data_IF_764176877358
#
_entry.id   IF_764176877358
#
_cell.length_a   1.000
_cell.length_b   1.000
_cell.length_c   1.000
_cell.angle_alpha   90.00
_cell.angle_beta   90.00
_cell.angle_gamma   90.00
#
_symmetry.space_group_name_H-M   'P 1'
#
loop_
_entity.id
_entity.type
_entity.pdbx_description
1 polymer ?
#
# COMPACT_ATOMS: atom_id res chain seq x y z
N UNK A 1 -17.49 -20.77 -8.33
CA UNK A 1 -16.49 -19.42 -7.95
C UNK A 1 -15.35 -19.67 -7.30
N UNK A 2 -15.56 -20.62 -6.10
CA UNK A 2 -14.17 -20.90 -5.48
C UNK A 2 -13.46 -21.49 -6.23
N UNK A 3 -13.88 -22.78 -7.10
CA UNK A 3 -12.78 -24.00 -7.78
C UNK A 3 -12.74 -22.86 -8.78
N UNK A 4 -12.55 -21.66 -9.41
CA UNK A 4 -11.96 -20.57 -10.33
C UNK A 4 -10.98 -20.40 -10.05
N UNK A 5 -11.32 -19.83 -8.69
CA UNK A 5 -10.05 -19.13 -7.87
C UNK A 5 -8.84 -19.94 -7.68
N UNK A 6 -9.32 -21.32 -7.11
CA UNK A 6 -8.31 -22.08 -6.59
C UNK A 6 -7.50 -22.44 -8.61
N UNK A 7 -7.98 -22.75 -9.15
CA UNK A 7 -7.47 -23.31 -10.38
C UNK A 7 -6.80 -22.25 -11.42
N UNK A 8 -6.19 -21.01 -10.56
CA UNK A 8 -5.26 -20.29 -11.40
C UNK A 8 -4.03 -20.42 -11.28
N UNK A 9 -3.75 -19.96 -12.04
CA UNK A 9 -1.81 -20.36 -12.10
C UNK A 9 -1.50 -19.18 -11.26
N UNK A 10 -0.14 -19.94 -10.30
CA UNK A 10 0.30 -19.13 -8.76
C UNK A 10 0.94 -17.94 -9.82
N UNK A 11 2.26 -16.93 -8.98
CA UNK A 11 1.80 -15.40 -9.45
C UNK A 11 1.65 -14.81 -10.07
N UNK A 12 0.49 -14.74 -10.46
CA UNK A 12 -0.53 -13.69 -11.39
C UNK A 12 -2.27 -12.91 -10.45
N UNK A 13 -1.21 -12.37 -9.50
CA UNK A 13 -2.57 -11.96 -8.52
C UNK A 13 -3.47 -10.87 -9.36
N UNK A 14 -2.64 -10.04 -10.65
CA UNK A 14 -3.79 -9.73 -11.65
C UNK A 14 -4.96 -10.37 -12.14
N UNK A 15 -4.71 -11.44 -12.45
CA UNK A 15 -5.77 -12.29 -12.86
C UNK A 15 -6.72 -12.84 -11.74
N UNK A 16 -5.63 -13.18 -10.44
CA UNK A 16 -6.92 -13.36 -9.30
C UNK A 16 -7.75 -12.42 -9.30
N UNK A 17 -7.43 -11.26 -8.65
CA UNK A 17 -8.42 -10.11 -8.85
C UNK A 17 -9.34 -10.00 -9.93
N UNK A 18 -9.12 -9.37 -11.01
CA UNK A 18 -9.66 -10.06 -12.23
C UNK A 18 -11.31 -11.54 -12.03
N UNK A 19 -10.41 -12.61 -12.08
CA UNK A 19 -11.62 -13.38 -11.74
C UNK A 19 -12.31 -13.36 -10.10
N UNK A 20 -12.02 -12.86 -9.08
CA UNK A 20 -13.17 -11.99 -7.80
C UNK A 20 -13.78 -11.54 -8.34
N UNK A 21 -13.76 -10.18 -9.09
CA UNK A 21 -15.03 -8.94 -9.47
C UNK A 21 -15.49 -9.76 -10.15
N UNK A 22 -15.43 -10.61 -10.98
CA UNK A 22 -15.97 -10.90 -11.93
C UNK A 22 -17.50 -12.19 -11.34
N UNK A 23 -16.82 -12.66 -10.65
CA UNK A 23 -17.73 -13.93 -9.87
C UNK A 23 -18.28 -13.29 -8.97
N UNK A 24 -18.35 -11.92 -8.03
CA UNK A 24 -19.06 -11.08 -7.08
C UNK A 24 -20.29 -10.03 -8.13
N UNK A 25 -19.71 -9.79 -9.19
CA UNK A 25 -20.41 -9.49 -9.72
C UNK A 25 -21.47 -9.97 -10.37
N UNK A 26 -21.47 -11.37 -10.97
CA UNK A 26 -22.27 -12.68 -11.26
C UNK A 26 -22.92 -13.02 -10.49
N UNK A 27 -22.84 -12.63 -8.91
CA UNK A 27 -23.69 -13.11 -7.81
C UNK A 27 -24.51 -12.36 -7.30
N UNK A 28 -23.94 -11.07 -7.34
CA UNK A 28 -24.54 -9.59 -6.90
C UNK A 28 -24.89 -9.20 -7.34
N UNK A 29 -25.12 -8.83 -8.79
CA UNK A 29 -25.53 -8.04 -9.63
C UNK A 29 -25.49 -6.59 -9.43
N UNK A 30 -24.12 -6.13 -8.50
CA UNK A 30 -24.10 -5.06 -8.44
C UNK A 30 -23.33 -4.08 -9.63
N UNK A 31 -23.73 -2.95 -9.78
CA UNK A 31 -23.06 -2.15 -10.96
C UNK A 31 -21.58 -1.99 -11.26
N UNK A 32 -20.69 -2.06 -9.94
CA UNK A 32 -19.11 -1.75 -10.12
C UNK A 32 -18.86 -2.69 -9.12
N UNK A 33 -18.09 -3.80 -9.42
CA UNK A 33 -17.12 -4.57 -8.68
C UNK A 33 -15.94 -4.07 -8.35
N UNK A 34 -14.98 -3.81 -7.28
CA UNK A 34 -13.44 -3.14 -7.10
C UNK A 34 -12.45 -4.13 -6.11
N UNK A 35 -11.41 -4.77 -6.45
CA UNK A 35 -10.57 -4.86 -5.62
C UNK A 35 -9.41 -3.28 -5.12
N UNK A 36 -9.57 -3.08 -3.89
CA UNK A 36 -9.21 -1.62 -3.26
C UNK A 36 -7.80 -2.38 -2.61
N UNK A 37 -6.80 -1.58 -3.01
CA UNK A 37 -5.56 -1.90 -2.28
C UNK A 37 -5.12 -1.36 -1.53
N UNK A 38 -4.85 -1.64 -0.33
CA UNK A 38 -3.88 -0.46 1.12
C UNK A 38 -2.38 -0.61 0.56
N UNK A 39 -1.42 0.09 0.25
CA UNK A 39 -0.31 0.56 0.05
C UNK A 39 0.60 0.78 1.43
N UNK A 40 1.28 0.70 1.90
CA UNK A 40 2.18 1.03 2.70
C UNK A 40 1.58 2.69 3.64
N UNK A 41 1.34 3.36 2.88
CA UNK A 41 1.34 4.60 3.24
C UNK A 41 -0.11 4.61 3.76
N UNK A 42 -0.94 3.34 3.15
CA UNK A 42 -2.20 3.60 4.18
C UNK A 42 -3.33 3.76 2.65
N UNK A 43 -2.64 4.58 1.84
CA UNK A 43 -3.74 5.50 0.60
C UNK A 43 -4.03 3.82 -0.02
N UNK A 44 -5.13 4.22 -0.70
CA UNK A 44 -5.69 3.02 -1.46
C UNK A 44 -5.78 3.57 -2.99
N UNK A 45 -5.47 2.26 -3.31
CA UNK A 45 -5.36 1.80 -5.54
C UNK A 45 -6.49 0.84 -6.09
N UNK A 46 -7.29 1.30 -6.76
CA UNK A 46 -7.91 0.25 -7.50
C UNK A 46 -7.47 -0.78 -8.85
N UNK A 47 -7.15 -1.65 -7.97
CA UNK A 47 -6.31 -2.62 -8.55
C UNK A 47 -6.99 -3.43 -9.51
N UNK A 48 -8.38 -3.89 -9.66
CA UNK A 48 -9.22 -4.44 -10.83
C UNK A 48 -10.50 -4.18 -10.49
N UNK A 49 -10.90 -4.20 -11.50
CA UNK A 49 -12.67 -3.42 -11.48
C UNK A 49 -13.57 -4.23 -12.50
N UNK A 50 -14.55 -4.46 -12.40
CA UNK A 50 -15.49 -5.01 -13.06
C UNK A 50 -16.81 -3.69 -13.10
N UNK A 51 -17.51 -3.28 -13.83
CA UNK A 51 -18.36 -2.47 -14.10
C UNK A 51 -18.84 -2.09 -15.24
N UNK A 52 -20.26 -1.76 -15.17
CA UNK A 52 -21.27 -1.72 -16.35
C UNK A 52 -20.73 -0.52 -17.56
N UNK A 53 -20.90 -1.24 -18.62
CA UNK A 53 -20.01 -0.06 -19.92
C UNK A 53 -19.87 1.22 -19.83
N UNK A 54 -21.62 1.89 -19.38
CA UNK A 54 -22.38 3.11 -19.56
C UNK A 54 -21.69 3.91 -18.06
N UNK A 55 -20.51 3.05 -17.50
CA UNK A 55 -19.66 4.14 -15.84
C UNK A 55 -18.31 4.35 -16.15
N UNK A 56 -17.80 5.33 -15.19
CA UNK A 56 -16.64 5.53 -15.63
C UNK A 56 -15.47 4.55 -14.81
N UNK A 57 -14.30 4.32 -15.55
CA UNK A 57 -13.71 3.67 -15.10
C UNK A 57 -12.93 4.22 -13.70
N UNK A 58 -12.68 3.53 -12.84
CA UNK A 58 -11.95 3.76 -11.23
C UNK A 58 -10.88 3.05 -11.47
N UNK A 59 -10.40 1.93 -12.06
CA UNK A 59 -9.38 1.09 -12.93
C UNK A 59 -8.40 2.08 -12.41
N UNK A 60 -6.79 2.15 -11.56
CA UNK A 60 -5.95 2.68 -11.61
C UNK A 60 -5.59 3.64 -11.11
N UNK A 61 -6.76 4.10 -10.51
CA UNK A 61 -6.87 5.68 -9.69
C UNK A 61 -6.91 5.38 -8.15
N UNK A 62 -6.00 6.10 -7.65
CA UNK A 62 -5.39 6.50 -6.54
C UNK A 62 -6.40 7.25 -5.51
N UNK A 63 -6.60 6.92 -4.19
CA UNK A 63 -7.39 7.58 -3.41
C UNK A 63 -6.57 7.65 -2.17
N UNK A 64 -6.71 9.61 -1.22
CA UNK A 64 -6.17 9.34 -0.36
C UNK A 64 -6.49 8.84 1.16
N UNK A 65 -5.26 7.93 2.06
CA UNK A 65 -5.56 7.30 3.30
C UNK A 65 -6.89 8.19 4.56
N UNK A 66 -7.40 9.27 4.12
CA UNK A 66 -8.21 10.21 4.66
C UNK A 66 -9.27 9.61 4.50
N UNK A 67 -9.92 8.96 2.97
CA UNK A 67 -11.13 8.43 2.49
C UNK A 67 -11.58 7.11 3.61
N UNK A 68 -10.61 6.52 3.95
CA UNK A 68 -11.06 5.64 5.08
C UNK A 68 -10.00 4.93 6.11
N UNK A 69 -10.93 6.50 6.56
CA UNK A 69 -10.00 6.61 8.54
C UNK A 69 -9.44 5.28 9.09
N UNK A 70 -8.32 5.10 9.95
CA UNK A 70 -7.86 4.53 10.23
C UNK A 70 -8.97 3.88 11.60
N UNK A 71 -9.83 4.05 12.00
CA UNK A 71 -10.85 3.72 12.88
C UNK A 71 -11.68 2.81 12.33
N UNK A 72 -12.04 3.09 10.67
CA UNK A 72 -12.58 2.51 10.08
C UNK A 72 -12.07 0.96 9.41
N UNK A 73 -10.90 1.21 9.18
CA UNK A 73 -10.06 0.32 8.82
C UNK A 73 -10.28 -0.78 10.15
N UNK A 74 -10.03 -0.38 11.08
CA UNK A 74 -9.75 -0.87 12.57
C UNK A 74 -11.30 -2.12 12.31
N UNK A 75 -12.21 -1.32 12.12
CA UNK A 75 -13.88 -1.72 12.14
C UNK A 75 -13.59 -3.18 10.96
N UNK A 76 -13.23 -2.75 9.95
CA UNK A 76 -13.15 -4.30 9.10
C UNK A 76 -12.10 -5.01 9.61
N UNK A 77 -11.49 -4.88 10.25
CA UNK A 77 -10.88 -6.08 11.03
C UNK A 77 -11.28 -6.90 11.39
N UNK A 78 -12.43 -6.27 12.60
CA UNK A 78 -13.67 -7.00 13.29
C UNK A 78 -14.68 -7.56 12.90
N UNK A 79 -15.45 -6.52 11.64
CA UNK A 79 -16.46 -6.90 10.80
C UNK A 79 -16.27 -7.13 9.65
N UNK A 80 -15.95 -7.99 9.07
CA UNK A 80 -15.39 -8.23 7.91
C UNK A 80 -16.10 -7.47 6.36
N UNK A 81 -17.61 -7.50 7.13
CA UNK A 81 -18.68 -7.22 6.20
C UNK A 81 -18.89 -5.99 6.49
N UNK A 82 -19.60 -4.70 5.38
CA UNK A 82 -20.21 -3.79 5.98
C UNK A 82 -21.46 -3.56 4.19
N UNK A 83 -22.84 -3.38 4.24
CA UNK A 83 -23.54 -3.31 3.63
C UNK A 83 -24.38 -1.91 3.63
N UNK A 84 -24.92 -1.23 2.94
CA UNK A 84 -25.34 -0.01 3.03
C UNK A 84 -26.57 -0.32 1.72
N UNK A 85 -27.66 -0.29 2.17
CA UNK A 85 -28.72 -0.62 1.04
C UNK A 85 -29.26 0.73 0.55
N UNK A 86 -29.04 1.98 1.32
CA UNK A 86 -29.45 3.00 0.96
C UNK A 86 -29.05 4.17 1.48
N UNK A 87 -28.03 4.96 1.15
CA UNK A 87 -27.18 5.80 2.00
C UNK A 87 -28.05 6.92 1.56
N UNK A 88 -29.55 7.43 0.89
CA UNK A 88 -30.16 8.60 1.06
C UNK A 88 -31.38 7.98 1.86
N UNK A 89 -31.81 6.97 2.43
CA UNK A 89 -32.78 6.57 3.34
C UNK A 89 -32.60 6.91 4.43
N UNK A 90 -33.89 7.65 5.17
CA UNK A 90 -33.43 7.76 6.93
C UNK A 90 -33.52 6.67 7.67
N UNK A 91 -32.46 6.85 8.58
CA UNK A 91 -32.25 5.65 9.56
C UNK A 91 -33.49 5.59 10.47
N UNK A 92 -33.59 3.84 10.38
CA UNK A 92 -34.41 3.50 11.25
C UNK A 92 -34.28 3.83 12.98
N UNK A 93 -35.44 4.01 13.55
CA UNK A 93 -34.94 4.64 14.95
C UNK A 93 -35.29 3.16 15.74
N UNK A 94 -34.10 2.74 16.56
CA UNK A 94 -34.15 1.79 17.31
C UNK A 94 -34.74 1.77 18.48
N UNK A 95 -35.78 1.10 19.02
CA UNK A 95 -36.33 1.56 20.57
C UNK A 95 -35.54 0.06 21.48
N UNK A 96 -35.35 1.05 21.81
CA UNK A 96 -34.97 0.34 24.08
C UNK A 96 -35.71 0.16 24.82
N UNK A 97 -36.22 -0.81 25.37
CA UNK A 97 -36.76 -0.70 26.62
C UNK A 97 -35.43 -0.06 27.70
N UNK A 98 -36.51 0.53 28.45
CA UNK A 98 -36.01 0.88 30.21
C UNK A 98 -35.25 0.18 31.08
N UNK A 99 -35.22 -1.10 30.49
CA UNK A 99 -34.34 -1.99 31.68
C UNK A 99 -32.87 -1.60 31.52
N UNK A 100 -32.72 -1.16 30.41
CA UNK A 100 -30.82 -1.32 30.19
C UNK A 100 -30.45 -0.23 30.51
N UNK A 101 -29.37 -0.21 31.15
CA UNK A 101 -28.72 1.21 31.71
C UNK A 101 -27.77 1.64 30.40
N UNK A 102 -27.55 0.92 29.49
CA UNK A 102 -26.86 2.19 28.71
C UNK A 102 -27.37 1.23 27.17
N UNK A 103 -27.09 2.47 26.07
CA UNK A 103 -27.36 2.17 24.96
C UNK A 103 -27.04 1.13 24.03
N UNK A 104 -28.05 0.67 23.16
CA UNK A 104 -27.59 -0.77 22.47
C UNK A 104 -26.57 -0.38 21.16
N UNK A 105 -25.19 -0.56 21.27
CA UNK A 105 -24.53 -0.49 20.03
C UNK A 105 -24.71 -1.50 19.16
N UNK A 106 -24.85 -0.52 17.95
CA UNK A 106 -24.95 -1.42 16.26
C UNK A 106 -23.75 -1.72 16.00
N UNK A 107 -22.31 -0.96 16.40
CA UNK A 107 -21.19 -0.90 15.86
C UNK A 107 -20.85 -2.21 14.93
N UNK A 108 -21.58 -3.76 15.36
CA UNK A 108 -21.28 -4.56 14.94
C UNK A 108 -22.22 -5.18 14.12
N UNK A 109 -22.98 -4.59 13.56
CA UNK A 109 -24.28 -4.49 12.55
C UNK A 109 -23.87 -4.40 11.27
N UNK A 110 -23.80 -5.31 10.84
CA UNK A 110 -24.01 -5.48 9.59
C UNK A 110 -25.10 -4.14 8.36
N UNK A 111 -25.78 -4.18 9.11
CA UNK A 111 -27.42 -3.58 8.61
C UNK A 111 -26.96 -1.83 8.57
N UNK A 112 -26.17 -1.63 9.98
CA UNK A 112 -26.69 -0.12 10.90
C UNK A 112 -26.36 0.76 9.73
N UNK A 113 -26.95 2.11 10.27
CA UNK A 113 -26.85 2.97 9.08
C UNK A 113 -26.07 3.54 9.29
N UNK A 114 -25.47 4.68 8.02
CA UNK A 114 -23.96 4.78 7.53
C UNK A 114 -23.99 6.71 8.58
N UNK A 115 -23.04 6.80 9.00
CA UNK A 115 -23.09 8.51 9.42
C UNK A 115 -23.16 9.30 8.23
N UNK A 116 -23.68 10.36 8.75
CA UNK A 116 -24.35 11.42 7.65
C UNK A 116 -22.66 11.83 6.47
N UNK A 117 -21.51 11.64 7.17
CA UNK A 117 -20.71 12.41 6.09
C UNK A 117 -20.14 11.27 5.02
N UNK A 118 -20.27 9.71 5.84
CA UNK A 118 -20.23 8.46 4.68
C UNK A 118 -21.31 8.50 3.68
N UNK A 119 -22.71 8.42 4.23
CA UNK A 119 -23.68 8.84 3.04
C UNK A 119 -23.67 10.02 2.18
N UNK A 120 -22.73 11.15 2.65
CA UNK A 120 -22.26 11.93 1.75
C UNK A 120 -21.62 11.86 0.72
N UNK A 121 -20.23 11.32 1.51
CA UNK A 121 -19.37 10.80 0.52
C UNK A 121 -19.93 10.03 -0.49
N UNK A 122 -21.11 8.76 -0.56
CA UNK A 122 -21.16 7.66 -1.28
C UNK A 122 -21.87 8.39 -2.11
N UNK A 123 -22.62 9.47 -1.72
CA UNK A 123 -23.83 10.25 -2.93
C UNK A 123 -23.07 11.32 -3.84
N UNK A 124 -22.39 11.95 -3.60
CA UNK A 124 -20.97 12.29 -4.16
C UNK A 124 -20.20 11.52 -5.09
N UNK A 125 -20.12 10.40 -4.59
CA UNK A 125 -19.65 8.96 -5.96
C UNK A 125 -20.65 8.86 -6.78
N UNK A 126 -21.72 8.88 -6.42
CA UNK A 126 -23.06 8.16 -7.43
C UNK A 126 -22.94 6.88 -6.72
N UNK A 127 -22.58 6.70 -5.80
CA UNK A 127 -23.23 5.43 -5.51
C UNK A 127 -23.86 5.56 -4.40
N UNK A 128 -25.63 4.47 -4.42
CA UNK A 128 -26.52 4.50 -3.73
C UNK A 128 -26.73 3.85 -2.64
N UNK A 129 -26.04 2.23 -3.00
CA UNK A 129 -25.60 1.16 -2.13
C UNK A 129 -24.53 0.51 -2.48
N UNK A 130 -24.13 -0.02 -1.35
CA UNK A 130 -22.61 -0.59 -0.96
C UNK A 130 -22.41 -1.76 -0.31
N UNK A 131 -21.83 -2.60 -0.88
CA UNK A 131 -21.48 -3.75 0.07
C UNK A 131 -20.04 -4.04 -0.10
N UNK A 132 -19.15 -4.14 1.11
CA UNK A 132 -17.92 -4.09 0.92
C UNK A 132 -17.61 -4.89 2.17
N UNK A 133 -16.63 -5.55 1.52
CA UNK A 133 -15.72 -6.93 2.58
C UNK A 133 -14.53 -6.83 2.37
N UNK A 134 -13.63 -7.04 3.38
CA UNK A 134 -12.37 -6.59 3.78
C UNK A 134 -11.86 -7.87 3.37
N UNK A 135 -10.20 -8.19 2.73
CA UNK A 135 -9.49 -9.07 2.41
C UNK A 135 -8.12 -8.73 3.56
N UNK A 136 -8.19 -9.43 4.19
CA UNK A 136 -7.24 -9.69 5.66
C UNK A 136 -6.25 -11.04 5.22
N UNK A 137 -4.54 -10.62 5.51
CA UNK A 137 -3.49 -11.57 5.30
C UNK A 137 -2.83 -11.69 6.46
N UNK A 138 -2.11 -12.96 6.77
CA UNK A 138 -0.96 -12.48 7.69
C UNK A 138 -0.29 -11.70 7.78
N UNK A 139 0.32 -11.55 9.24
CA UNK A 139 1.42 -10.21 9.08
C UNK A 139 2.41 -10.95 9.34
N UNK A 140 3.37 -10.31 9.02
CA UNK A 140 5.21 -10.04 8.81
C UNK A 140 5.19 -9.91 10.25
N UNK A 141 6.51 -11.20 11.03
CA UNK A 141 6.55 -10.76 12.57
C UNK A 141 7.02 -9.32 12.55
N UNK A 142 7.31 -8.66 11.77
CA UNK A 142 8.12 -7.55 12.33
C UNK A 142 7.50 -5.97 12.37
N UNK A 143 6.37 -6.01 12.04
CA UNK A 143 5.31 -5.20 11.62
C UNK A 143 3.91 -5.10 12.93
N UNK A 144 3.92 -3.60 13.56
CA UNK A 144 3.57 -3.58 14.44
C UNK A 144 1.90 -2.96 14.23
N UNK A 145 1.36 -3.12 13.06
CA UNK A 145 0.40 -2.81 12.69
C UNK A 145 -1.05 -3.52 12.74
N UNK A 146 -0.90 -4.70 13.36
CA UNK A 146 -2.32 -5.80 13.13
C UNK A 146 -2.71 -5.42 14.44
N UNK A 147 -4.01 -6.28 14.22
CA UNK A 147 -4.63 -6.46 15.50
C UNK A 147 -4.00 -7.27 16.41
N UNK A 148 -3.81 -7.38 17.86
CA UNK A 148 -3.02 -7.95 18.61
C UNK A 148 -3.22 -9.70 18.81
N UNK A 149 -4.92 -9.77 18.35
CA UNK A 149 -5.66 -10.75 18.83
C UNK A 149 -5.71 -12.01 17.88
N UNK A 150 -5.68 -10.98 16.17
CA UNK A 150 -5.43 -12.32 15.66
C UNK A 150 -4.14 -12.54 14.61
N UNK A 151 -3.69 -11.62 14.41
CA UNK A 151 -2.03 -11.71 13.82
C UNK A 151 -2.54 -11.49 12.60
N UNK A 152 -3.30 -10.28 12.40
CA UNK A 152 -3.80 -10.12 10.93
C UNK A 152 -4.01 -9.02 10.54
N UNK A 153 -3.61 -8.54 9.30
CA UNK A 153 -3.43 -7.15 8.91
C UNK A 153 -4.41 -6.84 7.56
N UNK A 154 -4.87 -5.90 7.08
CA UNK A 154 -6.30 -5.40 6.35
C UNK A 154 -5.08 -5.44 5.03
N UNK A 155 -5.20 -6.36 4.13
CA UNK A 155 -4.43 -5.95 3.10
C UNK A 155 -4.79 -5.09 1.68
N UNK A 156 -6.85 -5.24 2.45
CA UNK A 156 -7.33 -4.30 1.03
C UNK A 156 -8.91 -4.82 0.92
N UNK A 157 -9.67 -4.21 0.38
CA UNK A 157 -11.20 -4.44 0.34
C UNK A 157 -11.74 -4.43 -0.81
N UNK A 158 -12.99 -5.19 -0.74
CA UNK A 158 -13.39 -5.73 -2.18
C UNK A 158 -14.86 -5.42 -2.14
N UNK A 159 -14.89 -3.99 -3.17
CA UNK A 159 -15.77 -2.98 -2.73
C UNK A 159 -16.93 -2.89 -3.98
N UNK A 160 -18.67 -3.22 -3.65
CA UNK A 160 -19.26 -3.19 -4.77
C UNK A 160 -20.34 -2.23 -4.21
N UNK A 161 -20.60 -0.89 -5.49
CA UNK A 161 -20.98 0.28 -5.65
C UNK A 161 -22.65 -0.03 -6.58
N UNK A 162 -23.73 0.84 -6.17
CA UNK A 162 -25.18 0.16 -7.21
C UNK A 162 -25.32 1.32 -7.19
N UNK A 163 -25.94 2.29 -8.24
CA UNK A 163 -26.49 3.12 -8.48
C UNK A 163 -28.04 3.53 -7.74
N UNK A 164 -28.46 2.73 -7.43
CA UNK A 164 -29.70 2.22 -6.63
C UNK A 164 -29.85 1.70 -5.90
N UNK A 165 -30.58 1.67 -4.89
CA UNK A 165 -31.21 0.91 -3.47
C UNK A 165 -30.74 -0.58 -4.12
N UNK A 166 -30.22 -1.24 -2.92
CA UNK A 166 -29.78 -2.70 -3.68
C UNK A 166 -29.42 -3.34 -1.94
N UNK A 167 -29.88 -4.73 -1.83
CA UNK A 167 -30.33 -5.32 -0.83
C UNK A 167 -29.66 -7.36 -0.94
N UNK A 168 -28.92 -7.53 -0.29
CA UNK A 168 -28.10 -8.81 -0.86
C UNK A 168 -28.67 -9.34 0.60
N UNK A 169 -29.60 -10.77 0.42
CA UNK A 169 -29.92 -11.39 1.37
C UNK A 169 -29.09 -11.96 2.31
N UNK A 170 -28.85 -12.68 3.28
CA UNK A 170 -28.17 -12.88 4.10
C UNK A 170 -27.33 -14.41 3.61
N UNK A 171 -28.03 -15.51 2.36
CA UNK A 171 -27.35 -16.65 2.19
C UNK A 171 -26.38 -16.22 0.89
N UNK A 172 -26.72 -15.33 0.56
CA UNK A 172 -25.94 -14.74 -0.87
C UNK A 172 -24.74 -13.88 -0.26
N UNK A 173 -25.00 -12.69 0.78
CA UNK A 173 -23.83 -12.41 1.14
C UNK A 173 -22.82 -13.00 2.22
N UNK A 174 -23.48 -14.43 2.75
CA UNK A 174 -22.55 -15.24 3.77
C UNK A 174 -22.09 -16.14 2.29
N UNK A 175 -22.24 -16.48 1.25
CA UNK A 175 -21.54 -16.59 0.08
C UNK A 175 -20.31 -15.80 -0.15
N UNK A 176 -20.87 -14.38 -0.73
CA UNK A 176 -19.72 -13.57 -1.58
C UNK A 176 -18.52 -13.37 0.13
N UNK A 177 -18.84 -13.47 1.51
CA UNK A 177 -18.00 -13.51 2.64
C UNK A 177 -17.55 -14.70 2.27
N UNK A 178 -17.35 -16.00 1.93
CA UNK A 178 -16.83 -17.33 2.17
C UNK A 178 -16.06 -16.94 0.74
N UNK A 179 -16.52 -16.47 -0.10
CA UNK A 179 -15.67 -16.32 -1.55
C UNK A 179 -14.05 -15.29 -1.09
N UNK A 180 -14.60 -14.58 -0.45
CA UNK A 180 -13.62 -13.31 -0.50
C UNK A 180 -12.50 -13.70 0.47
N UNK A 181 -13.14 -14.85 1.47
CA UNK A 181 -11.95 -14.89 2.58
C UNK A 181 -11.04 -16.25 1.54
N UNK A 182 -11.74 -16.92 0.77
CA UNK A 182 -10.77 -17.85 -0.06
C UNK A 182 -9.60 -17.00 -0.70
N UNK A 183 -10.42 -15.65 -1.56
CA UNK A 183 -9.60 -14.79 -2.21
C UNK A 183 -8.32 -14.21 -1.14
N UNK A 184 -8.68 -14.25 -0.32
CA UNK A 184 -7.87 -13.87 0.94
C UNK A 184 -6.48 -14.77 1.45
N UNK A 185 -6.89 -15.44 1.74
CA UNK A 185 -5.93 -17.14 1.73
C UNK A 185 -5.01 -16.91 0.22
N UNK A 186 -5.78 -16.79 -0.90
CA UNK A 186 -4.56 -16.68 -2.23
C UNK A 186 -4.02 -15.46 -2.27
N UNK A 187 -4.06 -14.66 -2.27
CA UNK A 187 -3.37 -13.07 -1.63
C UNK A 187 -2.43 -13.31 -0.62
N UNK A 188 -2.85 -14.18 0.32
CA UNK A 188 -1.38 -14.34 1.36
C UNK A 188 -0.49 -15.33 0.86
N UNK A 189 -0.47 -16.36 0.00
CA UNK A 189 0.10 -17.06 -0.47
C UNK A 189 0.87 -16.32 -1.24
N UNK A 190 0.59 -15.63 -2.30
CA UNK A 190 0.68 -14.63 -3.35
C UNK A 190 1.87 -13.60 -2.74
N UNK A 191 1.20 -12.80 -1.69
CA UNK A 191 2.11 -12.15 -1.05
C UNK A 191 3.59 -12.77 -0.37
N UNK A 192 3.47 -14.03 0.05
CA UNK A 192 4.21 -14.74 0.98
C UNK A 192 5.01 -15.25 -0.13
N UNK A 193 4.98 -15.54 -1.31
CA UNK A 193 5.76 -16.34 -2.51
C UNK A 193 6.59 -15.41 -2.69
N UNK A 194 5.88 -14.07 -3.34
CA UNK A 194 6.82 -13.04 -3.67
C UNK A 194 8.12 -12.74 -2.32
N UNK A 195 7.40 -12.88 -1.15
CA UNK A 195 8.57 -12.01 -0.18
C UNK A 195 9.88 -12.91 -0.32
N UNK A 196 9.49 -14.36 -0.15
CA UNK A 196 10.53 -15.75 -0.47
C UNK A 196 10.96 -15.63 -1.40
N UNK A 197 10.55 -15.62 -2.92
CA UNK A 197 11.54 -15.27 -3.91
C UNK A 197 12.33 -13.91 -3.98
N UNK A 198 12.13 -12.94 -3.05
CA UNK A 198 12.94 -11.57 -3.07
C UNK A 198 14.15 -11.88 -2.11
N UNK A 199 13.82 -12.92 -0.95
CA UNK A 199 14.91 -13.05 0.03
C UNK A 199 15.49 -14.13 -0.74
N UNK A 200 15.42 -15.05 -1.38
CA UNK A 200 16.24 -16.21 -1.83
C UNK A 200 17.09 -15.82 -2.92
N UNK A 201 16.47 -14.49 -3.60
CA UNK A 201 17.11 -13.95 -4.54
C UNK A 201 17.92 -12.89 -4.05
N UNK A 202 18.30 -12.08 -3.19
CA UNK A 202 18.81 -11.71 -2.30
C UNK A 202 20.37 -12.16 -1.88
N UNK A 203 19.60 -13.45 -0.92
CA UNK A 203 20.76 -14.51 -0.83
C UNK A 203 21.42 -14.40 -1.40
N UNK A 204 21.43 -15.37 -3.12
CA UNK A 204 22.38 -15.62 -3.67
C UNK A 204 22.98 -14.46 -4.53
N UNK A 205 22.33 -13.33 -4.67
CA UNK A 205 23.61 -12.19 -5.18
C UNK A 205 24.23 -11.56 -3.79
N UNK A 206 24.20 -11.87 -2.80
CA UNK A 206 24.71 -11.29 -1.70
C UNK A 206 25.85 -12.77 -1.80
N UNK A 207 25.73 -14.07 -1.98
CA UNK A 207 26.74 -15.33 -1.64
C UNK A 207 27.86 -15.00 -3.43
N UNK A 208 26.96 -14.72 -4.17
CA UNK A 208 28.05 -13.99 -5.45
C UNK A 208 28.98 -13.02 -5.51
N UNK A 209 28.39 -11.94 -4.95
CA UNK A 209 29.15 -10.80 -4.35
C UNK A 209 30.35 -10.93 -3.19
N UNK A 210 30.42 -11.48 -2.60
CA UNK A 210 31.07 -12.25 -1.22
C UNK A 210 32.13 -13.30 -2.23
N UNK A 211 31.90 -14.03 -2.68
CA UNK A 211 32.76 -14.57 -3.50
C UNK A 211 33.29 -13.52 -4.46
N UNK A 212 33.14 -12.90 -4.89
CA UNK A 212 34.10 -11.79 -5.53
C UNK A 212 34.61 -10.54 -4.96
N UNK A 213 33.92 -10.64 -3.66
CA UNK A 213 35.04 -9.64 -3.29
C UNK A 213 36.32 -10.84 -2.17
N UNK A 214 36.14 -11.42 -2.44
CA UNK A 214 37.11 -12.95 -1.21
C UNK A 214 37.91 -13.02 -2.99
N UNK A 215 37.66 -13.08 -4.21
CA UNK A 215 38.80 -13.96 -5.23
C UNK A 215 39.51 -12.82 -6.33
N UNK A 216 38.57 -11.52 -6.11
CA UNK A 216 39.36 -10.59 -7.07
C UNK A 216 39.02 -9.37 -6.14
N UNK A 217 39.35 -8.20 -6.86
CA UNK A 217 39.57 -6.91 -6.16
C UNK A 217 38.38 -6.32 -5.25
N UNK A 218 37.86 -5.74 -4.53
CA UNK A 218 36.83 -5.06 -4.05
C UNK A 218 35.57 -4.17 -5.51
N UNK A 219 36.59 -3.78 -6.52
CA UNK A 219 36.08 -3.07 -7.73
C UNK A 219 35.48 -4.23 -8.53
N UNK A 220 35.33 -5.85 -8.33
CA UNK A 220 34.24 -6.55 -9.11
C UNK A 220 33.23 -6.14 -8.91
N UNK A 221 32.54 -5.82 -7.71
CA UNK A 221 31.37 -5.90 -7.03
C UNK A 221 30.49 -4.59 -7.86
N UNK A 222 31.23 -3.82 -8.18
CA UNK A 222 30.82 -2.52 -9.52
C UNK A 222 31.18 -2.96 -10.84
N UNK A 223 32.11 -3.44 -11.30
CA UNK A 223 32.47 -3.67 -12.77
C UNK A 223 31.73 -4.81 -13.34
N UNK A 224 31.57 -6.16 -12.47
CA UNK A 224 30.78 -7.62 -13.15
C UNK A 224 29.25 -7.24 -12.65
N UNK A 225 28.70 -8.24 -13.39
CA UNK A 225 27.67 -9.14 -13.49
C UNK A 225 27.42 -9.98 -12.51
N UNK A 226 26.42 -10.28 -11.35
CA UNK A 226 25.69 -9.44 -10.83
C UNK A 226 26.50 -8.30 -9.96
N UNK A 227 25.74 -7.25 -9.92
CA UNK A 227 26.90 -5.69 -8.92
C UNK A 227 25.98 -5.61 -8.03
N UNK A 228 26.83 -4.56 -7.60
CA UNK A 228 26.19 -4.25 -6.29
C UNK A 228 24.15 -3.34 -6.37
N UNK A 229 24.30 -2.73 -7.07
CA UNK A 229 22.75 -2.93 -7.16
C UNK A 229 21.53 -3.76 -7.51
N UNK A 230 22.02 -4.87 -7.90
CA UNK A 230 21.20 -6.00 -7.91
C UNK A 230 20.86 -5.77 -5.94
N UNK A 231 21.47 -5.96 -4.99
CA UNK A 231 20.87 -6.45 -3.63
C UNK A 231 19.94 -5.79 -3.39
N UNK A 232 19.99 -3.81 -3.53
CA UNK A 232 18.77 -3.08 -3.17
C UNK A 232 18.46 -2.66 -4.13
N UNK A 233 16.80 -2.17 -3.63
CA UNK A 233 16.65 -1.23 -4.70
C UNK A 233 16.21 0.23 -4.79
N UNK A 234 17.67 0.30 -5.36
CA UNK A 234 18.26 1.44 -5.61
C UNK A 234 17.82 1.81 -7.15
N UNK A 235 18.35 3.42 -7.32
CA UNK A 235 18.40 4.54 -8.67
C UNK A 235 20.06 4.43 -9.18
N UNK A 236 20.96 4.27 -8.31
CA UNK A 236 22.03 4.23 -8.59
C UNK A 236 23.10 4.09 -7.25
N UNK A 237 24.64 3.38 -7.43
CA UNK A 237 25.22 2.91 -6.52
C UNK A 237 26.89 3.14 -7.33
N UNK A 238 27.51 3.59 -5.79
CA UNK A 238 28.62 4.31 -6.16
C UNK A 238 29.99 3.31 -5.13
N UNK A 239 31.12 2.90 -5.44
CA UNK A 239 31.82 2.81 -4.61
C UNK A 239 33.16 3.23 -4.78
N UNK A 240 34.03 4.38 -3.15
CA UNK A 240 35.32 4.72 -2.95
C UNK A 240 36.13 3.82 -2.37
N UNK A 241 37.13 3.93 -3.27
CA UNK A 241 37.86 2.97 -2.88
C UNK A 241 39.07 2.72 -3.36
N UNK A 242 40.33 3.11 -2.21
CA UNK A 242 41.89 3.44 -2.34
C UNK A 242 41.60 4.70 -3.36
N UNK A 243 40.67 5.69 -2.74
CA UNK A 243 41.27 7.50 -3.22
C UNK A 243 40.35 7.27 -4.88
N UNK A 244 39.93 5.86 -5.27
CA UNK A 244 39.23 6.04 -6.64
C UNK A 244 37.45 6.00 -6.80
N UNK A 245 36.87 6.18 -7.86
CA UNK A 245 35.32 6.16 -7.28
C UNK A 245 34.70 5.57 -8.89
N UNK A 246 34.01 4.48 -8.55
CA UNK A 246 33.08 4.14 -9.27
C UNK A 246 31.71 4.33 -9.30
N UNK A 247 31.04 4.32 -10.47
CA UNK A 247 29.76 4.73 -10.74
C UNK A 247 28.83 4.08 -11.37
N UNK A 248 27.65 4.00 -10.48
CA UNK A 248 26.31 2.51 -11.34
C UNK A 248 25.27 3.48 -11.23
N UNK A 249 24.78 3.99 -12.51
CA UNK A 249 22.98 4.68 -12.77
C UNK A 249 23.22 5.79 -12.62
N UNK A 250 22.20 6.03 -11.50
CA UNK A 250 21.94 7.69 -11.22
C UNK A 250 22.32 7.91 -10.48
N UNK A 251 23.79 9.00 -10.01
CA UNK A 251 24.61 8.93 -8.66
C UNK A 251 25.25 10.56 -9.24
N UNK A 252 25.83 11.03 -7.77
CA UNK A 252 26.34 12.24 -8.03
C UNK A 252 27.49 11.86 -8.95
N UNK A 253 27.90 13.09 -8.90
CA UNK A 253 29.48 13.18 -9.81
C UNK A 253 30.43 12.77 -8.45
N UNK A 254 31.59 12.37 -9.52
CA UNK A 254 32.88 11.64 -8.88
C UNK A 254 33.39 12.84 -7.64
N UNK A 255 33.09 13.78 -7.64
CA UNK A 255 33.33 14.90 -7.09
C UNK A 255 32.64 14.98 -5.43
N UNK A 256 31.13 15.06 -5.79
CA UNK A 256 30.29 14.95 -4.59
C UNK A 256 30.24 13.95 -3.77
N UNK A 257 31.04 12.39 -4.48
CA UNK A 257 31.07 11.57 -3.85
C UNK A 257 31.92 11.22 -2.82
N UNK A 258 33.36 12.13 -3.64
CA UNK A 258 34.29 12.13 -2.33
C UNK A 258 33.97 13.46 -1.55
N UNK A 259 33.46 14.34 -1.76
CA UNK A 259 32.59 15.34 -0.40
C UNK A 259 31.94 14.56 0.64
N UNK A 260 30.93 13.64 -0.04
CA UNK A 260 30.12 12.78 1.05
C UNK A 260 30.89 11.83 1.49
N UNK A 261 31.70 11.00 0.86
CA UNK A 261 32.87 10.49 1.87
C UNK A 261 33.52 10.99 2.95
N UNK A 262 34.28 12.62 2.80
CA UNK A 262 34.69 13.20 4.06
C UNK A 262 33.86 13.41 5.00
N UNK A 263 32.86 13.71 4.55
CA UNK A 263 31.86 14.45 5.43
C UNK A 263 31.21 13.21 6.47
N UNK A 264 30.95 11.80 5.91
CA UNK A 264 30.39 10.44 6.69
C UNK A 264 32.01 10.16 7.11
N UNK A 265 33.28 10.20 6.94
CA UNK A 265 34.08 10.00 7.79
C UNK A 265 34.41 10.94 8.68
N UNK A 266 34.19 12.06 8.78
CA UNK A 266 34.37 13.19 9.91
C UNK A 266 33.09 13.05 10.99
N UNK A 267 31.79 12.72 10.47
CA UNK A 267 30.88 12.80 11.13
C UNK A 267 30.18 12.15 11.86
N UNK A 268 30.38 10.48 10.93
CA UNK A 268 29.80 9.30 11.38
C UNK A 268 30.97 8.35 11.40
N UNK A 269 31.76 8.87 11.77
CA UNK A 269 32.79 7.90 12.14
C UNK A 269 32.74 6.96 12.88
N UNK A 270 31.79 6.76 13.77
CA UNK A 270 31.80 5.72 14.90
C UNK A 270 30.62 4.43 14.64
N UNK A 271 29.70 4.50 13.62
CA UNK A 271 28.84 3.94 13.06
C UNK A 271 29.32 3.62 11.93
N UNK A 272 29.08 1.71 11.59
CA UNK A 272 29.68 1.24 10.54
C UNK A 272 28.94 1.86 9.03
N UNK A 273 27.91 2.45 9.18
CA UNK A 273 27.18 2.55 7.96
C UNK A 273 26.11 3.65 8.34
N UNK A 274 25.50 4.87 7.43
CA UNK A 274 24.50 5.67 7.54
C UNK A 274 23.41 4.91 5.69
N UNK A 275 22.01 5.20 6.56
CA UNK A 275 20.71 5.00 6.16
C UNK A 275 19.83 6.42 6.16
N UNK A 276 19.50 6.94 5.12
CA UNK A 276 19.08 7.78 5.17
C UNK A 276 18.07 8.39 3.84
N UNK A 277 16.59 8.58 3.93
CA UNK A 277 15.83 8.80 2.47
C UNK A 277 15.57 10.49 2.41
N UNK A 278 16.89 11.46 2.98
CA UNK A 278 17.06 12.49 2.85
C UNK A 278 18.40 13.05 3.23
N UNK A 279 19.31 13.33 2.18
CA UNK A 279 20.54 13.95 2.76
C UNK A 279 20.47 15.37 3.64
N UNK A 280 19.74 15.78 3.34
CA UNK A 280 19.22 17.28 3.65
C UNK A 280 18.72 17.25 5.15
N UNK A 281 18.29 16.18 5.61
CA UNK A 281 17.66 15.93 7.02
C UNK A 281 18.97 15.10 7.54
N UNK A 282 19.29 14.30 6.87
CA UNK A 282 20.64 13.92 7.33
C UNK A 282 21.77 14.90 7.90
N UNK A 283 21.53 16.24 7.53
CA UNK A 283 22.54 17.25 7.65
C UNK A 283 23.51 17.44 6.90
N UNK A 284 23.56 16.71 5.86
CA UNK A 284 24.77 16.54 4.81
C UNK A 284 25.37 18.65 3.92
N UNK A 285 25.72 19.05 4.04
CA UNK A 285 25.61 20.72 3.82
C UNK A 285 25.60 20.51 2.16
N UNK A 286 25.98 19.46 1.14
CA UNK A 286 25.97 19.61 -0.16
C UNK A 286 24.45 19.09 -0.89
N UNK A 287 23.79 19.02 0.18
CA UNK A 287 22.09 17.90 -0.13
C UNK A 287 21.85 19.09 -1.11
N UNK A 288 21.58 19.98 -0.94
CA UNK A 288 20.96 21.20 -2.14
C UNK A 288 21.74 21.08 -3.84
N UNK A 289 22.86 20.86 -3.87
CA UNK A 289 23.61 20.96 -4.86
C UNK A 289 23.53 19.51 -5.68
N UNK A 290 23.03 18.36 -5.01
CA UNK A 290 22.32 16.95 -5.67
C UNK A 290 21.68 16.95 -6.58
N UNK A 291 20.39 18.00 -6.23
CA UNK A 291 19.25 18.15 -7.17
C UNK A 291 18.50 16.79 -6.65
N UNK A 292 17.49 16.97 -7.99
CA UNK A 292 16.05 15.63 -7.74
C UNK A 292 16.93 14.16 -7.98
N UNK A 293 18.15 14.46 -8.91
CA UNK A 293 18.69 13.44 -8.94
C UNK A 293 18.64 12.38 -8.08
N UNK A 294 19.22 12.41 -6.95
CA UNK A 294 19.72 11.89 -5.78
C UNK A 294 19.16 12.63 -4.50
N UNK A 295 18.23 11.77 -3.63
CA UNK A 295 16.99 12.41 -2.76
C UNK A 295 18.12 11.20 -1.39
N UNK A 296 17.92 10.30 -1.57
CA UNK A 296 18.18 9.30 -0.01
C UNK A 296 19.39 8.92 -0.30
N UNK A 297 20.02 7.67 0.79
CA UNK A 297 21.67 7.42 0.59
C UNK A 297 21.67 5.77 1.52
N UNK A 298 21.79 4.88 1.59
CA UNK A 298 22.69 4.01 2.18
C UNK A 298 24.11 3.85 1.91
N UNK A 299 24.71 4.31 2.72
CA UNK A 299 26.21 4.13 3.18
C UNK A 299 26.97 3.13 3.56
N UNK A 300 28.02 1.69 3.31
CA UNK A 300 28.29 1.03 3.94
C UNK A 300 29.44 1.46 4.50
N UNK A 301 30.27 1.09 5.42
CA UNK A 301 31.89 1.63 5.39
C UNK A 301 32.67 -0.02 5.03
N UNK A 302 33.32 0.04 4.04
CA UNK A 302 34.27 -1.12 3.78
C UNK A 302 35.65 -1.44 4.69
N UNK A 303 35.87 -0.05 4.64
CA UNK A 303 37.23 -0.24 5.56
C UNK A 303 37.27 0.97 6.40
N UNK A 304 38.78 1.88 6.89
CA UNK A 304 38.48 2.72 7.52
C UNK A 304 38.56 3.83 6.50
N UNK A 305 38.46 3.66 5.01
CA UNK A 305 38.18 4.79 4.44
C UNK A 305 37.58 4.52 2.84
N UNK A 306 37.32 2.78 2.81
CA UNK A 306 36.82 3.09 2.13
C UNK A 306 35.23 2.76 2.24
N UNK A 307 34.43 3.39 1.15
CA UNK A 307 32.55 3.31 1.34
C UNK A 307 31.83 2.88 0.02
N UNK A 308 30.98 2.03 0.45
CA UNK A 308 29.87 1.56 -0.50
C UNK A 308 29.01 2.60 -0.56
N UNK A 309 28.22 2.77 -1.50
CA UNK A 309 26.80 4.02 -1.41
C UNK A 309 25.55 3.39 -2.17
N UNK A 310 24.22 3.37 -2.01
CA UNK A 310 23.26 3.12 -2.84
C UNK A 310 22.08 4.47 -2.85
N UNK A 311 22.06 4.84 -4.18
CA UNK A 311 21.48 6.37 -4.13
C UNK A 311 19.90 5.95 -4.62
N UNK A 312 18.91 6.77 -4.45
CA UNK A 312 17.81 6.76 -4.50
C UNK A 312 17.42 7.89 -5.03
N UNK A 313 17.05 8.22 -6.46
CA UNK A 313 16.58 9.36 -6.48
C UNK A 313 15.17 9.86 -6.47
N UNK A 314 14.52 10.80 -6.63
CA UNK A 314 13.14 11.42 -6.60
C UNK A 314 12.29 11.39 -8.30
N UNK A 315 12.50 10.42 -8.16
CA UNK A 315 11.92 10.08 -9.66
C UNK A 315 10.13 9.57 -9.38
N UNK A 316 9.46 11.33 -9.39
CA UNK A 316 7.69 11.11 -9.57
C UNK A 316 7.32 10.25 -10.87
N UNK A 317 6.58 9.10 -9.91
CA UNK A 317 5.90 8.40 -10.67
C UNK A 317 4.74 9.51 -10.78
N UNK A 318 4.17 9.41 -11.84
CA UNK A 318 2.69 9.68 -12.14
C UNK A 318 2.06 9.40 -11.73
N UNK A 319 0.98 9.43 -10.74
CA UNK A 319 0.02 8.76 -10.16
C UNK A 319 -1.26 9.74 -10.45
N UNK A 320 -2.55 8.96 -11.16
CA UNK A 320 -3.68 9.43 -10.73
C UNK A 320 -4.36 9.30 -9.78
N UNK A 321 -4.56 10.51 -8.68
CA UNK A 321 -5.66 10.48 -7.62
C UNK A 321 -7.20 10.73 -8.31
N UNK A 322 -7.95 9.61 -7.33
CA UNK A 322 -9.43 9.87 -7.77
C UNK A 322 -9.77 11.23 -7.35
N UNK A 323 -10.64 12.09 -7.85
CA UNK A 323 -10.88 13.23 -7.82
C UNK A 323 -10.40 14.45 -7.77
N UNK A 324 -10.74 15.82 -7.37
CA UNK A 324 -9.59 16.54 -7.23
C UNK A 324 -9.19 17.13 -5.99
N UNK A 325 -8.33 17.77 -6.03
CA UNK A 325 -7.25 17.85 -4.76
C UNK A 325 -8.64 18.61 -3.44
N UNK A 326 -8.82 17.93 -2.50
CA UNK A 326 -9.47 18.31 -1.50
C UNK A 326 -8.57 19.16 -0.17
N UNK A 327 -8.86 20.80 -0.24
CA UNK A 327 -8.18 21.36 1.25
C UNK A 327 -9.57 21.35 1.97
N UNK A 328 -9.74 20.22 3.04
CA UNK A 328 -10.88 20.71 4.23
C UNK A 328 -11.36 21.63 4.54
N UNK A 329 -12.23 22.44 4.03
CA UNK A 329 -12.60 23.44 4.86
C UNK A 329 -12.63 23.34 6.51
N UNK A 330 -12.32 24.46 7.24
CA UNK A 330 -12.30 24.36 8.75
C UNK A 330 -13.65 24.65 9.20
N UNK A 331 -14.82 23.78 9.53
CA UNK A 331 -16.17 24.12 10.36
C UNK A 331 -15.37 25.44 11.69
N UNK A 332 -16.77 25.88 11.82
CA UNK A 332 -16.38 26.79 13.27
C UNK A 332 -16.08 25.74 14.19
N UNK A 333 -16.73 24.70 14.30
CA UNK A 333 -16.49 23.66 15.20
C UNK A 333 -15.58 22.81 15.30
N UNK A 334 -14.67 23.54 14.47
CA UNK A 334 -13.42 22.78 14.45
C UNK A 334 -13.19 21.23 14.07
N UNK A 335 -14.33 20.82 13.36
CA UNK A 335 -14.47 19.62 12.59
C UNK A 335 -14.15 19.64 11.21
N UNK A 336 -13.26 18.77 10.63
CA UNK A 336 -12.38 18.96 9.26
C UNK A 336 -13.87 18.02 8.71
N UNK A 337 -14.49 18.54 7.98
CA UNK A 337 -15.58 17.36 7.14
C UNK A 337 -16.48 18.25 6.13
N UNK A 338 -15.74 17.71 5.23
CA UNK A 338 -16.24 17.38 3.66
C UNK A 338 -16.15 16.62 3.23
N UNK A 339 -16.58 16.00 3.12
CA UNK A 339 -16.37 14.74 2.37
C UNK A 339 -16.35 15.02 1.03
N UNK A 340 -15.23 14.65 -0.25
CA UNK A 340 -14.22 15.24 -1.80
C UNK A 340 -16.55 15.19 -2.65
N UNK A 341 -16.34 16.19 -3.04
CA UNK A 341 -17.34 16.41 -3.75
C UNK A 341 -17.12 16.13 -5.03
N UNK A 342 -15.54 15.90 -5.76
CA UNK A 342 -15.41 15.26 -6.82
C UNK A 342 -14.87 14.15 -6.88
N UNK A 343 -15.06 13.18 -7.55
CA UNK A 343 -13.89 11.62 -7.68
C UNK A 343 -13.89 11.17 -9.02
N UNK A 344 -14.29 11.95 -9.89
CA UNK A 344 -13.31 11.87 -11.69
C UNK A 344 -12.11 12.27 -11.73
N UNK A 345 -10.98 11.70 -12.13
CA UNK A 345 -9.45 11.62 -12.51
C UNK A 345 -9.05 12.96 -12.91
#
# INVERSE_FOLDING_TARGET
AISRLQSLPSRNMVLLCDVLVKEVSELTGYDRVMVYKFHEDEHGEVISEYRKPDMEPYLGLHYPATDIPQASRFLFLKNRVRMICDCSATPVKVIQGGKWAQPLSLGGSILRAPHGCHALYMANMGSIASLVMAVTINEDEDEVKSDPSTGKRLWGLVVCHHTSSRFIPFPLRYACELLVQVFGIQINKEVELAAQIRESHILRIQTVLCDMLLRDSPVAIVTQSPNVMDLVKCDGAALYYKGQVWLLGITPTEEQIKNITQWLLKYHXSTKGLSTDSLMEAGYPGASELGDAVCGMAAVRISSKDVLFWFRSHTAKEIKWGGAKHDPVDSDDGRKMXPRSSFKA
#
